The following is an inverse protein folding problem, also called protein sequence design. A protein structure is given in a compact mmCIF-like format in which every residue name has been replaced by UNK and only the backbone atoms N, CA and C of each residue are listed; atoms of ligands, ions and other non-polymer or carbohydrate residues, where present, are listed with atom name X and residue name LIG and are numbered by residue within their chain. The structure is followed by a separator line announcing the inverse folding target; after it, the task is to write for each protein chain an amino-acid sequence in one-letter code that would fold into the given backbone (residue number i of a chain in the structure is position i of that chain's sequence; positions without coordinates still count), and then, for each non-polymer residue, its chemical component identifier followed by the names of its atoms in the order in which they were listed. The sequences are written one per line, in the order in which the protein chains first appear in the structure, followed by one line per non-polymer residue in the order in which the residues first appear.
data_IF_495017862343
#
_entry.id   IF_495017862343
#
_cell.length_a   1.000
_cell.length_b   1.000
_cell.length_c   1.000
_cell.angle_alpha   90.00
_cell.angle_beta   90.00
_cell.angle_gamma   90.00
#
_symmetry.space_group_name_H-M   'P 1'
#
loop_
_entity.id
_entity.type
_entity.pdbx_description
1 polymer ?
#
# COMPACT_ATOMS: atom_id res chain seq x y z
N UNK A 1 -4.34 -5.31 -21.53
CA UNK A 1 -3.60 -4.07 -21.06
C UNK A 1 -2.21 -5.13 -21.02
N UNK A 2 -0.91 -5.45 -22.00
CA UNK A 2 0.05 -5.55 -21.38
C UNK A 2 1.08 -5.26 -20.44
N UNK A 3 1.69 -6.47 -19.45
CA UNK A 3 2.71 -6.01 -18.06
C UNK A 3 3.16 -4.99 -18.93
N UNK A 4 3.78 -3.67 -18.47
CA UNK A 4 4.31 -3.05 -18.31
C UNK A 4 5.76 -3.37 -17.77
N UNK A 5 6.29 -4.55 -17.97
CA UNK A 5 7.72 -5.11 -18.21
C UNK A 5 8.85 -4.39 -17.83
N UNK A 6 9.47 -3.46 -16.77
CA UNK A 6 10.28 -3.05 -16.89
C UNK A 6 11.73 -3.53 -17.16
N UNK A 7 12.85 -3.46 -18.20
CA UNK A 7 14.17 -4.00 -17.94
C UNK A 7 14.16 -4.31 -17.22
N UNK A 8 14.85 -6.09 -16.46
CA UNK A 8 15.61 -6.20 -15.17
C UNK A 8 17.05 -5.75 -15.61
N UNK A 9 17.62 -5.61 -14.13
CA UNK A 9 19.01 -5.53 -14.02
C UNK A 9 19.21 -6.75 -14.33
N UNK A 10 20.41 -6.86 -15.24
CA UNK A 10 21.56 -7.83 -15.84
C UNK A 10 21.90 -8.40 -14.63
N UNK A 11 21.42 -9.94 -14.97
CA UNK A 11 21.48 -10.95 -13.75
C UNK A 11 23.18 -11.06 -13.14
N UNK A 12 24.01 -11.32 -14.31
CA UNK A 12 25.34 -10.98 -14.90
C UNK A 12 26.13 -10.39 -13.20
N UNK A 13 25.44 -8.94 -13.41
CA UNK A 13 26.26 -7.83 -12.57
C UNK A 13 25.60 -7.89 -11.03
N UNK A 14 24.68 -9.07 -10.52
CA UNK A 14 24.35 -9.26 -9.09
C UNK A 14 24.50 -11.11 -9.03
N UNK A 15 25.70 -11.27 -8.93
CA UNK A 15 26.44 -12.52 -8.66
C UNK A 15 25.58 -13.43 -7.49
N UNK A 16 25.44 -12.80 -6.55
CA UNK A 16 24.57 -12.94 -4.98
C UNK A 16 23.60 -13.43 -5.48
N UNK A 17 22.72 -13.06 -6.38
CA UNK A 17 21.24 -14.14 -6.59
C UNK A 17 21.19 -14.99 -6.98
N UNK A 18 22.21 -15.25 -8.00
CA UNK A 18 22.69 -17.14 -8.61
C UNK A 18 22.94 -18.02 -7.17
N UNK A 19 24.10 -16.75 -6.48
CA UNK A 19 24.89 -17.73 -5.07
C UNK A 19 24.03 -18.24 -4.25
N UNK A 20 22.75 -17.20 -4.08
CA UNK A 20 21.79 -17.34 -3.37
C UNK A 20 20.61 -18.60 -3.62
N UNK A 21 20.31 -18.40 -5.09
CA UNK A 21 19.27 -19.19 -5.64
C UNK A 21 20.17 -21.14 -5.69
N UNK A 22 21.36 -20.50 -6.01
CA UNK A 22 22.41 -22.26 -5.75
C UNK A 22 22.07 -22.80 -4.40
N UNK A 23 22.30 -22.00 -3.44
CA UNK A 23 22.48 -22.35 -1.96
C UNK A 23 21.01 -23.16 -1.84
N UNK A 24 19.97 -22.25 -2.03
CA UNK A 24 18.46 -22.98 -1.90
C UNK A 24 18.23 -24.08 -2.77
N UNK A 25 18.98 -24.43 -3.64
CA UNK A 25 18.93 -25.45 -4.39
C UNK A 25 17.76 -25.51 -5.25
N UNK A 26 17.54 -24.36 -5.97
CA UNK A 26 16.71 -23.58 -6.75
C UNK A 26 17.89 -23.66 -8.18
N UNK A 27 18.75 -23.53 -8.51
CA UNK A 27 19.34 -23.70 -10.10
C UNK A 27 20.20 -22.23 -9.92
N UNK A 28 19.94 -21.72 -11.32
CA UNK A 28 20.37 -20.19 -11.62
C UNK A 28 19.03 -19.69 -12.59
N UNK A 29 18.83 -18.45 -12.52
CA UNK A 29 18.00 -17.40 -13.50
C UNK A 29 19.91 -17.11 -14.28
N UNK A 30 19.42 -16.84 -15.53
CA UNK A 30 19.90 -16.39 -16.70
C UNK A 30 19.29 -15.10 -17.88
N UNK A 31 19.76 -13.94 -17.97
CA UNK A 31 19.00 -12.87 -18.40
C UNK A 31 18.10 -13.17 -19.40
N UNK A 32 18.37 -14.52 -20.45
CA UNK A 32 17.14 -14.84 -21.07
C UNK A 32 16.01 -15.60 -20.32
N UNK A 33 14.69 -15.07 -20.46
CA UNK A 33 13.83 -15.47 -20.06
C UNK A 33 13.38 -14.56 -18.57
N UNK A 34 14.62 -14.09 -18.25
CA UNK A 34 13.91 -13.00 -16.87
C UNK A 34 13.74 -11.42 -16.46
N UNK A 35 12.22 -11.42 -16.33
CA UNK A 35 11.52 -10.06 -16.50
C UNK A 35 11.47 -9.22 -14.89
N UNK A 36 10.93 -7.99 -15.10
CA UNK A 36 11.10 -7.14 -13.66
C UNK A 36 10.02 -6.46 -13.94
N UNK A 37 8.97 -6.45 -12.47
CA UNK A 37 8.15 -5.64 -12.24
C UNK A 37 8.26 -4.15 -11.57
N UNK A 38 8.07 -3.41 -11.95
CA UNK A 38 7.55 -1.77 -11.71
C UNK A 38 7.78 -1.42 -10.64
N UNK A 39 8.64 -0.82 -9.72
CA UNK A 39 8.72 -0.72 -7.94
C UNK A 39 10.27 0.05 -7.56
N UNK A 40 10.47 0.47 -6.33
CA UNK A 40 11.63 0.84 -5.74
C UNK A 40 13.17 -0.17 -6.04
N UNK A 41 12.68 -1.11 -5.85
CA UNK A 41 13.48 -2.42 -5.60
C UNK A 41 14.45 -2.91 -7.02
N UNK A 42 15.40 -3.54 -6.65
CA UNK A 42 15.69 -4.08 -8.05
C UNK A 42 14.74 -5.68 -7.81
N UNK A 43 14.56 -6.36 -9.06
CA UNK A 43 13.50 -7.77 -9.12
C UNK A 43 13.62 -8.65 -10.06
N UNK A 44 13.47 -9.73 -10.34
CA UNK A 44 13.81 -10.68 -10.77
C UNK A 44 12.75 -11.64 -11.18
N UNK A 45 11.54 -11.53 -11.95
CA UNK A 45 10.78 -12.96 -12.44
C UNK A 45 11.15 -14.03 -13.58
N UNK A 46 11.55 -15.21 -12.96
CA UNK A 46 11.64 -15.98 -14.26
C UNK A 46 11.87 -17.67 -13.40
N UNK A 47 12.06 -18.64 -15.02
CA UNK A 47 12.01 -19.74 -14.31
C UNK A 47 13.46 -19.64 -13.96
N UNK A 48 14.20 -20.57 -13.13
CA UNK A 48 15.36 -21.27 -12.78
C UNK A 48 15.69 -22.46 -13.29
N UNK A 49 16.84 -22.64 -13.79
CA UNK A 49 17.54 -23.95 -14.21
C UNK A 49 17.24 -25.59 -13.66
N UNK A 50 16.66 -25.19 -12.69
CA UNK A 50 16.12 -26.47 -11.93
C UNK A 50 14.80 -26.26 -11.96
N UNK A 51 14.15 -25.43 -13.19
CA UNK A 51 12.44 -25.61 -13.27
C UNK A 51 11.87 -24.97 -12.40
N UNK A 52 12.16 -23.96 -11.75
CA UNK A 52 11.10 -23.48 -10.23
C UNK A 52 11.12 -21.91 -10.80
N UNK A 53 9.80 -21.63 -10.84
CA UNK A 53 9.32 -20.35 -10.80
C UNK A 53 9.25 -19.24 -9.41
N UNK A 54 10.03 -18.53 -9.70
CA UNK A 54 10.99 -17.38 -8.68
C UNK A 54 10.82 -16.11 -8.81
N UNK A 55 10.13 -15.51 -7.58
CA UNK A 55 10.70 -13.56 -7.84
C UNK A 55 11.51 -13.16 -6.81
N UNK A 56 12.75 -12.83 -6.74
CA UNK A 56 13.74 -12.58 -6.31
C UNK A 56 13.79 -10.52 -6.55
N UNK A 57 13.83 -10.37 -5.03
CA UNK A 57 14.02 -8.60 -4.82
C UNK A 57 14.67 -8.78 -4.37
N UNK A 58 15.51 -7.21 -4.09
CA UNK A 58 16.83 -6.96 -3.66
C UNK A 58 16.47 -5.68 -2.99
N UNK A 59 16.39 -5.32 -1.57
CA UNK A 59 16.34 -3.92 -1.12
C UNK A 59 17.18 -3.03 -0.84
N UNK A 60 16.66 -2.23 -2.36
CA UNK A 60 17.83 -0.51 -2.50
C UNK A 60 17.37 0.19 -1.08
N UNK A 61 18.62 0.87 -1.07
CA UNK A 61 18.53 1.88 -0.12
C UNK A 61 20.09 1.76 1.05
N UNK A 62 20.01 2.87 2.54
CA UNK A 62 20.93 3.00 3.10
C UNK A 62 20.96 1.36 3.70
N UNK A 63 22.04 0.98 4.53
CA UNK A 63 22.19 0.02 5.16
C UNK A 63 20.94 -0.22 6.08
N UNK A 64 21.15 0.75 7.20
CA UNK A 64 20.37 1.34 8.14
C UNK A 64 18.52 1.23 7.69
N UNK A 65 18.52 1.11 6.80
CA UNK A 65 17.01 1.33 6.30
C UNK A 65 16.72 -0.48 5.73
N UNK A 66 17.87 -1.01 5.28
CA UNK A 66 17.60 -2.19 4.31
C UNK A 66 17.33 -3.60 5.60
N UNK A 67 17.77 -3.51 6.62
CA UNK A 67 17.90 -4.41 7.93
C UNK A 67 16.40 -4.72 7.85
N UNK A 68 15.79 -3.53 8.71
CA UNK A 68 14.67 -3.55 9.29
C UNK A 68 13.32 -3.75 8.53
N UNK A 69 13.64 -3.66 7.04
CA UNK A 69 12.64 -3.78 6.07
C UNK A 69 13.23 -5.45 5.90
N UNK A 70 14.21 -6.15 5.47
CA UNK A 70 14.35 -7.82 5.76
C UNK A 70 13.53 -8.22 6.91
N UNK A 71 13.91 -7.95 8.11
CA UNK A 71 13.11 -8.53 9.08
C UNK A 71 11.47 -8.57 9.67
N UNK A 72 10.72 -7.36 8.50
CA UNK A 72 9.39 -7.34 8.90
C UNK A 72 9.24 -8.14 7.98
N UNK A 73 9.67 -8.10 6.67
CA UNK A 73 9.10 -8.93 5.57
C UNK A 73 9.15 -10.45 5.67
N UNK A 74 10.27 -11.22 6.60
CA UNK A 74 10.74 -12.31 7.10
C UNK A 74 9.59 -12.74 8.04
N UNK A 75 9.13 -11.39 9.26
CA UNK A 75 8.68 -11.64 10.40
C UNK A 75 6.88 -11.80 10.17
N UNK A 76 6.76 -11.28 8.83
CA UNK A 76 5.05 -11.32 8.36
C UNK A 76 4.89 -12.42 7.68
N UNK A 77 5.54 -13.01 7.07
CA UNK A 77 5.81 -14.58 6.34
C UNK A 77 5.99 -15.67 7.15
N UNK A 78 6.55 -15.15 8.41
CA UNK A 78 6.71 -16.80 9.26
C UNK A 78 5.37 -16.16 9.98
N UNK A 79 4.54 -15.28 10.59
CA UNK A 79 3.34 -14.97 11.05
C UNK A 79 2.34 -15.86 9.92
N UNK A 80 2.02 -15.39 8.76
CA UNK A 80 1.36 -15.75 7.66
C UNK A 80 1.04 -17.48 8.01
N UNK A 81 2.53 -17.97 7.47
CA UNK A 81 2.68 -19.49 7.86
C UNK A 81 2.02 -20.06 9.17
N UNK A 82 2.50 -19.26 10.47
CA UNK A 82 2.13 -19.99 12.01
C UNK A 82 0.79 -19.41 12.38
N UNK A 83 0.14 -18.56 11.41
CA UNK A 83 -1.55 -18.27 11.75
C UNK A 83 -2.44 -19.89 11.56
N UNK A 84 -1.96 -20.41 10.55
CA UNK A 84 -2.72 -21.62 10.24
C UNK A 84 -4.48 -21.41 10.03
N UNK A 85 -4.30 -19.95 9.49
CA UNK A 85 -5.80 -19.81 9.05
C UNK A 85 -5.74 -19.74 6.97
N UNK A 86 -6.64 -20.77 6.94
CA UNK A 86 -6.23 -21.30 5.27
C UNK A 86 -6.39 -20.05 4.38
N UNK A 87 -7.25 -18.88 4.83
CA UNK A 87 -7.41 -17.66 3.91
C UNK A 87 -6.52 -16.70 3.54
N UNK A 88 -5.49 -16.78 5.02
CA UNK A 88 -4.28 -16.09 5.39
C UNK A 88 -3.36 -16.37 4.86
N UNK A 89 -3.23 -15.68 3.13
CA UNK A 89 -2.09 -16.28 2.07
C UNK A 89 -0.91 -15.25 1.71
N UNK A 90 0.35 -15.53 2.11
CA UNK A 90 1.48 -14.62 0.87
C UNK A 90 2.22 -15.66 0.11
N UNK A 91 2.59 -14.97 -0.55
CA UNK A 91 4.06 -15.87 -1.66
C UNK A 91 4.65 -16.65 -0.35
N UNK A 92 5.12 -17.68 -1.23
CA UNK A 92 6.11 -18.74 0.39
C UNK A 92 7.48 -18.37 0.08
N UNK A 93 8.15 -17.28 1.35
CA UNK A 93 9.28 -17.31 0.99
C UNK A 93 10.40 -18.46 0.88
N UNK A 94 11.15 -18.44 -0.13
CA UNK A 94 11.77 -19.32 0.05
C UNK A 94 13.25 -18.97 0.66
N UNK A 95 13.31 -18.36 0.32
CA UNK A 95 15.06 -17.73 1.52
C UNK A 95 14.75 -16.55 1.14
N UNK A 96 16.27 -15.74 1.98
CA UNK A 96 17.19 -14.63 1.92
C UNK A 96 18.19 -14.67 2.32
N UNK A 97 18.80 -13.31 2.21
CA UNK A 97 20.00 -13.36 2.28
C UNK A 97 20.13 -11.69 3.06
N UNK A 98 21.10 -11.69 3.98
CA UNK A 98 21.00 -10.56 5.04
C UNK A 98 22.34 -9.73 4.76
N UNK A 99 23.05 -10.27 4.06
CA UNK A 99 24.61 -9.45 3.84
C UNK A 99 24.08 -8.30 2.34
N UNK A 100 23.16 -8.59 1.37
CA UNK A 100 23.11 -8.30 0.00
C UNK A 100 21.47 -7.68 -0.20
N UNK A 101 20.56 -8.09 1.11
CA UNK A 101 19.75 -7.62 0.82
C UNK A 101 18.41 -8.15 0.15
N UNK A 102 18.89 -9.55 -0.03
CA UNK A 102 18.12 -10.38 -1.22
C UNK A 102 16.88 -11.31 -0.64
N UNK A 103 15.77 -11.09 -1.28
CA UNK A 103 14.49 -11.64 -0.69
C UNK A 103 14.32 -12.55 -2.07
N UNK A 104 13.92 -14.06 -1.94
CA UNK A 104 13.25 -15.24 -3.20
C UNK A 104 12.01 -15.46 -2.53
N UNK A 105 11.16 -15.07 -3.42
CA UNK A 105 9.58 -16.35 -3.49
C UNK A 105 9.26 -17.22 -4.59
N UNK A 106 8.47 -17.49 -3.98
CA UNK A 106 7.68 -18.51 -4.80
C UNK A 106 6.86 -17.18 -5.43
N UNK A 107 6.78 -17.90 -7.55
CA UNK A 107 6.19 -17.17 -8.12
C UNK A 107 4.94 -17.53 -8.69
N UNK A 108 3.50 -16.58 -7.86
CA UNK A 108 2.78 -17.43 -8.71
C UNK A 108 2.20 -16.47 -9.86
N UNK A 109 2.36 -17.52 -10.64
CA UNK A 109 2.21 -17.78 -11.85
C UNK A 109 0.53 -17.14 -12.28
N UNK A 110 0.14 -16.48 -13.47
CA UNK A 110 -0.70 -15.49 -13.52
C UNK A 110 -1.21 -14.74 -12.87
N UNK A 111 -0.67 -14.39 -11.90
CA UNK A 111 -1.13 -13.33 -10.88
C UNK A 111 -1.30 -12.10 -11.18
N UNK A 112 -2.03 -11.50 -10.83
CA UNK A 112 -3.18 -10.04 -10.95
C UNK A 112 -2.87 -9.10 -9.80
N UNK A 113 -2.42 -8.24 -10.18
CA UNK A 113 -2.11 -7.13 -8.83
C UNK A 113 -3.50 -6.86 -8.42
N UNK A 114 -4.18 -5.90 -7.22
CA UNK A 114 -5.37 -5.58 -6.86
C UNK A 114 -5.34 -4.11 -7.60
N UNK A 115 -3.83 -4.01 -7.96
CA UNK A 115 -4.21 -1.95 -9.10
C UNK A 115 -4.57 -2.57 -10.49
N UNK A 116 -3.95 -3.79 -10.64
CA UNK A 116 -3.98 -4.09 -12.22
C UNK A 116 -5.74 -4.46 -12.55
N UNK A 117 -6.29 -5.41 -11.33
CA UNK A 117 -7.75 -5.62 -11.40
C UNK A 117 -8.32 -4.33 -11.42
N UNK A 118 -8.13 -2.84 -10.18
CA UNK A 118 -9.15 -1.82 -10.34
C UNK A 118 -8.57 -0.91 -11.03
N UNK A 119 -7.85 -0.75 -11.86
CA UNK A 119 -7.39 -0.35 -13.74
C UNK A 119 -8.23 -0.93 -14.40
N UNK A 120 -8.54 -2.51 -14.35
CA UNK A 120 -9.38 -3.13 -15.20
C UNK A 120 -11.30 -3.52 -14.67
N UNK A 121 -11.46 -2.57 -13.98
CA UNK A 121 -12.60 -2.09 -13.19
C UNK A 121 -13.23 -4.14 -12.94
N UNK A 122 -12.45 -4.76 -12.65
CA UNK A 122 -12.21 -6.22 -11.80
C UNK A 122 -11.83 -6.74 -10.94
N UNK A 123 -11.58 -5.84 -9.98
CA UNK A 123 -11.30 -5.75 -8.61
C UNK A 123 -13.10 -5.21 -8.06
N UNK A 124 -13.72 -6.08 -7.87
CA UNK A 124 -15.35 -6.42 -7.52
C UNK A 124 -15.79 -5.82 -5.88
N UNK A 125 -16.74 -5.63 -5.43
CA UNK A 125 -17.16 -6.00 -4.49
C UNK A 125 -16.75 -7.17 -3.32
N UNK A 126 -16.79 -8.43 -4.20
CA UNK A 126 -16.82 -9.46 -3.97
C UNK A 126 -15.25 -9.23 -3.11
N UNK A 127 -14.31 -9.26 -4.09
CA UNK A 127 -12.97 -9.59 -3.63
C UNK A 127 -12.42 -8.62 -2.95
N UNK A 128 -13.20 -7.15 -2.82
CA UNK A 128 -12.66 -6.00 -1.46
C UNK A 128 -13.31 -6.96 -0.30
N UNK A 129 -14.51 -7.21 -0.46
CA UNK A 129 -14.44 -8.41 1.09
C UNK A 129 -13.78 -9.51 1.16
N UNK A 130 -13.57 -10.30 0.78
CA UNK A 130 -12.47 -11.16 1.37
C UNK A 130 -11.05 -10.19 0.98
N UNK A 131 -10.94 -9.45 0.39
CA UNK A 131 -9.54 -8.55 1.05
C UNK A 131 -9.76 -7.62 2.51
N UNK A 132 -11.05 -7.27 3.12
CA UNK A 132 -11.25 -6.92 4.15
C UNK A 132 -10.93 -8.26 5.30
N UNK A 133 -11.72 -9.40 4.40
CA UNK A 133 -11.48 -10.90 5.89
C UNK A 133 -10.35 -11.23 5.91
N UNK A 134 -9.13 -10.93 4.85
CA UNK A 134 -7.53 -11.49 4.90
C UNK A 134 -6.87 -10.48 5.69
N UNK A 135 -7.67 -8.97 5.74
CA UNK A 135 -6.77 -8.17 6.59
C UNK A 135 -7.12 -8.31 8.32
N UNK A 136 -8.60 -8.92 7.92
CA UNK A 136 -9.13 -9.20 10.01
C UNK A 136 -8.37 -10.66 10.21
N UNK A 137 -7.78 -11.13 9.39
CA UNK A 137 -7.13 -12.36 9.50
C UNK A 137 -5.80 -12.17 10.07
N UNK A 138 -4.73 -11.18 9.38
CA UNK A 138 -3.79 -11.03 9.59
C UNK A 138 -3.73 -10.16 11.41
N UNK A 139 -4.32 -9.08 11.28
CA UNK A 139 -4.83 -8.21 12.67
C UNK A 139 -4.97 -9.34 13.79
N UNK A 140 -5.28 -10.26 13.63
CA UNK A 140 -6.09 -11.49 14.78
C UNK A 140 -5.07 -12.84 14.86
N UNK A 141 -4.10 -12.63 13.67
CA UNK A 141 -2.91 -13.47 13.75
C UNK A 141 -2.45 -13.59 15.65
N UNK A 142 -1.54 -14.90 16.22
CA UNK A 142 -1.62 -14.85 17.51
C UNK A 142 -0.03 -14.86 17.48
N UNK A 143 0.37 -13.73 18.14
CA UNK A 143 1.64 -13.51 18.22
C UNK A 143 2.84 -13.80 19.54
N UNK A 144 2.09 -14.33 20.50
CA UNK A 144 2.61 -14.72 21.50
C UNK A 144 4.06 -15.52 21.57
N UNK A 145 3.38 -16.24 20.24
CA UNK A 145 4.70 -17.63 20.21
C UNK A 145 5.61 -16.89 19.07
N UNK A 146 5.26 -15.43 18.95
CA UNK A 146 6.67 -15.22 17.80
C UNK A 146 7.95 -14.74 18.59
N UNK A 147 8.73 -15.17 17.47
CA UNK A 147 11.00 -15.49 18.22
C UNK A 147 11.38 -15.22 16.20
N UNK A 148 12.31 -14.13 16.20
CA UNK A 148 11.85 -12.78 17.70
C UNK A 148 10.66 -12.43 17.46
N UNK A 149 10.50 -10.96 18.54
CA UNK A 149 9.04 -10.82 18.98
C UNK A 149 9.09 -9.25 17.62
N UNK A 150 7.73 -9.21 16.98
CA UNK A 150 7.50 -8.25 16.08
C UNK A 150 8.15 -6.98 16.40
N UNK A 151 8.29 -6.56 15.37
CA UNK A 151 8.91 -4.61 15.20
C UNK A 151 7.62 -4.11 15.82
N UNK A 152 7.95 -3.25 16.59
CA UNK A 152 6.94 -2.19 17.48
C UNK A 152 7.19 -0.75 17.42
N UNK A 153 8.51 -0.90 16.81
CA UNK A 153 8.69 0.55 15.92
C UNK A 153 7.55 1.39 15.06
N UNK A 154 7.44 2.78 15.61
CA UNK A 154 6.35 3.22 14.79
C UNK A 154 6.53 3.62 13.57
N UNK A 155 5.68 3.16 12.45
CA UNK A 155 5.55 3.60 10.95
C UNK A 155 6.57 5.14 10.91
N UNK A 156 7.35 5.28 9.74
CA UNK A 156 8.36 6.05 9.23
C UNK A 156 7.59 7.23 9.27
N UNK A 157 6.52 6.85 8.49
CA UNK A 157 5.18 8.18 8.66
C UNK A 157 4.03 7.98 8.59
N UNK A 158 3.40 9.14 9.32
CA UNK A 158 4.35 10.70 9.01
C UNK A 158 4.71 10.50 10.21
N UNK A 159 5.97 11.79 9.54
CA UNK A 159 6.70 12.22 10.71
C UNK A 159 6.20 13.20 10.67
N UNK A 160 6.31 13.84 11.95
CA UNK A 160 6.01 14.81 12.66
C UNK A 160 6.72 15.64 12.76
N UNK A 161 7.89 14.93 13.07
CA UNK A 161 9.74 15.77 13.58
C UNK A 161 9.71 16.82 12.24
N UNK A 162 9.23 16.20 10.78
CA UNK A 162 9.81 17.06 9.55
C UNK A 162 8.90 18.33 9.42
N UNK A 163 7.50 17.94 10.01
CA UNK A 163 6.70 19.23 9.68
C UNK A 163 6.56 20.35 11.05
N UNK A 164 7.90 20.14 11.35
CA UNK A 164 8.18 22.05 11.86
C UNK A 164 9.61 22.25 11.04
N UNK A 165 10.37 21.36 10.17
CA UNK A 165 11.94 21.60 9.89
C UNK A 165 12.37 20.56 9.39
N UNK A 166 12.98 20.69 7.64
CA UNK A 166 13.91 19.69 7.45
C UNK A 166 14.85 19.49 7.57
N UNK A 167 15.64 18.41 8.16
CA UNK A 167 17.51 18.59 8.18
C UNK A 167 18.17 18.96 7.02
N UNK A 168 19.22 19.87 7.24
CA UNK A 168 19.87 20.23 6.01
C UNK A 168 20.15 19.29 4.79
N UNK A 169 20.65 18.53 5.22
CA UNK A 169 20.94 16.78 4.56
C UNK A 169 19.33 16.40 3.71
N UNK A 170 18.82 16.09 4.68
CA UNK A 170 17.65 16.02 3.77
C UNK A 170 17.64 17.31 2.36
N UNK A 171 17.11 18.62 2.86
CA UNK A 171 16.65 19.84 2.42
C UNK A 171 17.17 19.68 0.70
N UNK A 172 18.85 19.25 0.89
CA UNK A 172 19.95 19.86 -0.31
C UNK A 172 19.38 18.33 -1.29
N UNK A 173 18.88 17.18 -0.43
CA UNK A 173 18.72 15.55 -1.34
C UNK A 173 17.49 16.32 -2.14
N UNK A 174 16.51 17.22 -2.11
CA UNK A 174 14.99 16.90 -2.31
C UNK A 174 15.12 17.64 -3.30
N UNK A 175 13.96 16.58 -4.33
CA UNK A 175 13.56 17.82 -5.63
C UNK A 175 12.91 18.45 -5.52
N UNK A 176 12.71 19.32 -6.74
CA UNK A 176 11.76 20.74 -6.78
C UNK A 176 10.14 20.38 -6.29
N UNK A 177 9.51 19.37 -6.70
CA UNK A 177 8.27 18.61 -6.17
C UNK A 177 8.20 18.39 -4.61
N UNK A 178 9.74 18.15 -3.93
CA UNK A 178 9.46 17.53 -2.80
C UNK A 178 9.30 19.12 -2.00
N UNK A 179 10.29 19.64 -2.37
CA UNK A 179 10.66 21.01 -1.68
C UNK A 179 9.05 22.09 -1.63
N UNK A 180 7.99 21.69 -2.80
CA UNK A 180 7.04 22.24 -3.06
C UNK A 180 5.71 21.67 -1.87
N UNK A 181 5.95 20.37 -1.68
CA UNK A 181 5.15 19.30 -0.95
C UNK A 181 5.59 19.92 0.03
N UNK A 182 6.68 19.75 0.91
CA UNK A 182 7.02 20.55 2.25
C UNK A 182 6.64 21.88 2.66
N UNK A 183 6.77 22.64 1.41
CA UNK A 183 6.19 24.10 1.78
C UNK A 183 4.83 24.16 2.10
N UNK A 184 3.95 23.31 1.43
CA UNK A 184 2.45 23.38 1.66
C UNK A 184 2.29 22.44 3.14
N UNK A 185 2.88 21.72 3.71
CA UNK A 185 2.90 21.08 5.13
C UNK A 185 3.21 22.05 6.01
N UNK A 186 4.50 22.92 5.95
CA UNK A 186 5.09 23.87 6.51
C UNK A 186 4.46 25.15 6.59
N UNK A 187 3.38 25.43 5.98
CA UNK A 187 2.57 26.98 6.10
C UNK A 187 1.12 26.26 6.58
N UNK A 188 0.94 24.86 6.82
CA UNK A 188 -0.40 25.02 7.20
C UNK A 188 -0.19 24.05 8.86
N UNK A 189 0.07 25.05 9.73
CA UNK A 189 -0.24 24.56 11.30
C UNK A 189 -1.07 23.51 11.66
N UNK A 190 -2.63 23.76 11.20
CA UNK A 190 -3.80 22.94 11.11
C UNK A 190 -3.63 21.67 10.79
N UNK A 191 -2.89 21.95 9.76
CA UNK A 191 -2.46 20.33 9.43
C UNK A 191 -1.53 19.48 9.97
N UNK A 192 0.25 20.13 10.28
CA UNK A 192 0.77 20.01 11.05
C UNK A 192 -0.02 19.20 12.50
N UNK A 193 -0.62 20.27 13.32
CA UNK A 193 -1.26 19.18 14.22
C UNK A 193 -2.40 18.45 14.40
N UNK A 194 -2.91 18.01 13.09
CA UNK A 194 -4.24 16.81 12.54
C UNK A 194 -2.86 15.46 12.57
N UNK A 195 -1.53 15.59 11.69
CA UNK A 195 -0.56 14.62 12.05
C UNK A 195 -0.24 14.59 12.94
N UNK A 196 0.20 15.80 13.64
CA UNK A 196 0.55 15.02 15.05
C UNK A 196 -0.58 14.70 16.37
N UNK A 197 -1.68 14.33 16.09
CA UNK A 197 -3.09 14.11 16.93
C UNK A 197 -3.13 12.79 16.32
N UNK A 198 -2.82 12.51 15.16
CA UNK A 198 -3.16 11.10 14.29
C UNK A 198 -1.71 10.36 14.91
N UNK A 199 -0.62 10.60 14.91
CA UNK A 199 0.61 9.99 15.60
C UNK A 199 0.36 9.71 16.99
N UNK A 200 -0.19 10.51 18.09
CA UNK A 200 -0.72 10.28 19.35
C UNK A 200 -2.07 9.04 19.75
N UNK A 201 -2.62 9.62 18.81
CA UNK A 201 -3.49 8.05 18.56
C UNK A 201 -3.08 6.90 18.47
N UNK A 202 -1.95 6.46 17.45
CA UNK A 202 -1.46 5.83 17.46
C UNK A 202 -0.46 4.81 18.13
N UNK A 203 -0.47 5.82 19.27
CA UNK A 203 0.39 5.24 20.36
C UNK A 203 -0.70 4.85 21.65
N UNK A 204 -1.56 5.32 21.69
CA UNK A 204 -2.70 5.27 22.37
C UNK A 204 -3.16 3.92 22.63
N UNK A 205 -3.42 2.92 21.61
CA UNK A 205 -4.42 2.07 21.54
C UNK A 205 -3.89 0.72 21.30
N UNK A 206 -4.11 -0.15 21.38
CA UNK A 206 -3.63 -1.53 21.26
C UNK A 206 -3.31 -1.62 19.75
N UNK A 207 -2.10 -2.68 19.59
CA UNK A 207 -1.30 -3.08 18.84
C UNK A 207 -1.74 -4.13 18.43
N UNK A 208 -1.41 -4.47 16.97
CA UNK A 208 -1.99 -5.85 16.23
C UNK A 208 -0.81 -6.13 14.89
N UNK A 209 -0.29 -7.17 14.63
CA UNK A 209 0.00 -7.06 13.23
C UNK A 209 -0.59 -6.48 12.32
N UNK A 210 0.10 -5.52 11.77
CA UNK A 210 -0.20 -4.85 10.66
C UNK A 210 0.67 -4.63 9.52
N UNK A 211 0.28 -4.72 8.23
CA UNK A 211 0.73 -4.69 7.13
C UNK A 211 1.23 -3.15 6.85
N UNK A 212 1.00 -2.34 7.38
CA UNK A 212 1.43 -0.70 7.65
C UNK A 212 1.47 -0.24 6.08
N UNK A 213 1.23 -0.97 5.16
CA UNK A 213 1.55 -0.39 3.69
C UNK A 213 0.68 -0.76 2.49
N UNK A 214 -1.10 -1.13 3.32
CA UNK A 214 -1.88 -1.94 2.82
C UNK A 214 -1.98 -0.89 1.34
N UNK A 215 -1.95 -1.22 0.04
CA UNK A 215 -2.12 -0.38 -1.02
C UNK A 215 -2.83 -1.49 -2.16
N UNK A 216 -3.21 -1.34 -3.22
CA UNK A 216 -4.00 -2.34 -4.08
C UNK A 216 -2.96 -3.04 -4.36
N UNK A 217 -1.93 -2.57 -4.58
CA UNK A 217 -0.89 -3.45 -5.39
C UNK A 217 -0.26 -4.71 -4.62
N UNK A 218 -0.63 -4.77 -3.32
CA UNK A 218 0.10 -4.93 -2.17
C UNK A 218 -1.07 -6.42 -2.03
N UNK A 219 -2.23 -6.99 -2.78
CA UNK A 219 -2.77 -7.73 -3.21
C UNK A 219 -2.73 -8.60 -4.45
N UNK A 220 -2.24 -9.83 -4.39
CA UNK A 220 -2.38 -10.68 -5.99
C UNK A 220 -3.06 -11.11 -5.89
N UNK A 221 -4.28 -11.38 -7.07
CA UNK A 221 -5.29 -12.38 -7.28
C UNK A 221 -4.64 -13.62 -7.68
N UNK A 222 -5.02 -14.78 -7.88
CA UNK A 222 -4.68 -15.71 -8.57
C UNK A 222 -5.89 -16.44 -8.57
N UNK A 223 -5.46 -17.65 -9.60
CA UNK A 223 -6.59 -18.83 -9.49
C UNK A 223 -7.31 -19.98 -8.01
N UNK A 224 -5.97 -19.71 -7.57
CA UNK A 224 -6.14 -20.13 -6.15
C UNK A 224 -6.99 -19.04 -4.80
N UNK A 225 -6.67 -18.01 -5.16
CA UNK A 225 -7.63 -16.87 -4.70
C UNK A 225 -6.48 -15.11 -4.32
N UNK A 226 -6.75 -15.02 -3.31
CA UNK A 226 -6.43 -13.98 -2.98
C UNK A 226 -4.78 -13.77 -1.70
N UNK A 227 -4.01 -13.19 -2.08
CA UNK A 227 -2.30 -13.12 -1.52
C UNK A 227 -2.34 -12.08 -0.81
N UNK A 228 -1.57 -11.88 0.31
CA UNK A 228 -1.18 -10.23 0.84
C UNK A 228 0.31 -10.73 -0.30
N UNK A 229 1.25 -9.41 -0.05
CA UNK A 229 2.44 -9.32 -0.11
C UNK A 229 3.31 -8.41 0.32
N UNK A 230 4.42 -8.44 -0.06
CA UNK A 230 5.37 -7.15 -0.08
C UNK A 230 5.55 -6.40 1.83
N UNK A 231 5.41 -7.56 2.95
CA UNK A 231 5.95 -7.43 4.50
C UNK A 231 6.85 -6.55 5.06
N UNK A 232 7.59 -5.48 4.43
CA UNK A 232 8.56 -4.92 4.40
C UNK A 232 8.46 -3.58 5.47
N UNK A 233 7.05 -3.52 5.88
CA UNK A 233 6.45 -2.46 6.49
C UNK A 233 5.98 -3.18 8.00
N UNK A 234 5.59 -4.65 7.48
CA UNK A 234 4.40 -5.22 8.33
C UNK A 234 5.56 -4.85 10.06
N UNK A 235 4.82 -4.77 10.94
CA UNK A 235 5.26 -4.58 12.52
C UNK A 235 3.57 -4.73 13.66
N UNK A 236 3.68 -4.70 14.63
CA UNK A 236 2.58 -4.66 15.64
C UNK A 236 2.44 -2.65 15.56
N UNK A 237 0.71 -2.48 15.06
CA UNK A 237 0.84 -1.15 14.62
C UNK A 237 -0.54 -0.99 15.18
N UNK A 238 -1.52 0.37 15.03
CA UNK A 238 -2.88 0.65 14.88
C UNK A 238 -3.43 -0.02 13.68
N UNK A 239 -4.10 -0.61 13.60
CA UNK A 239 -4.80 -1.71 12.55
C UNK A 239 -5.63 -1.03 11.90
N UNK A 240 -6.14 0.53 12.47
CA UNK A 240 -6.27 1.60 11.78
C UNK A 240 -5.98 2.10 10.37
N UNK A 241 -4.79 1.84 10.57
CA UNK A 241 -3.76 1.72 9.38
C UNK A 241 -4.30 1.51 7.79
N UNK A 242 -4.21 0.12 8.30
CA UNK A 242 -4.47 -0.65 7.16
C UNK A 242 -6.05 -0.87 6.36
N UNK A 243 -6.85 -0.58 7.21
CA UNK A 243 -8.40 -0.14 6.98
C UNK A 243 -8.23 1.08 6.38
N UNK A 244 -7.45 2.30 6.65
CA UNK A 244 -7.31 3.65 6.65
C UNK A 244 -6.82 3.88 5.13
N UNK A 245 -5.47 2.88 4.85
CA UNK A 245 -4.85 3.08 3.72
C UNK A 245 -5.67 2.29 2.38
N UNK A 246 -6.41 1.07 2.49
CA UNK A 246 -7.42 0.75 1.62
C UNK A 246 -7.90 1.62 1.12
N UNK A 247 -9.18 2.30 2.01
CA UNK A 247 -10.03 3.51 1.86
C UNK A 247 -9.84 4.30 1.20
N UNK A 248 -8.76 5.28 1.70
CA UNK A 248 -7.41 5.86 0.74
C UNK A 248 -6.42 5.60 -0.40
N UNK A 249 -6.57 4.27 -0.66
CA UNK A 249 -5.77 4.01 -1.91
C UNK A 249 -7.32 3.65 -2.93
N UNK A 250 -8.59 3.96 -2.90
CA UNK A 250 -9.92 3.75 -3.59
C UNK A 250 -10.08 5.44 -4.08
N UNK A 251 -9.75 6.09 -3.03
CA UNK A 251 -10.10 8.01 -3.21
C UNK A 251 -8.83 8.63 -3.60
N UNK A 252 -7.75 7.93 -3.67
CA UNK A 252 -6.59 8.28 -4.65
C UNK A 252 -6.88 7.95 -5.84
N UNK A 253 -6.89 6.59 -6.47
CA UNK A 253 -7.77 5.87 -7.53
C UNK A 253 -8.77 7.06 -8.33
N UNK A 254 -9.93 7.60 -7.33
CA UNK A 254 -11.22 8.10 -7.82
C UNK A 254 -10.05 9.84 -7.77
N UNK A 255 -9.24 10.17 -7.95
CA UNK A 255 -8.88 11.71 -8.07
C UNK A 255 -7.74 11.22 -9.31
N UNK A 256 -7.28 10.13 -9.11
CA UNK A 256 -6.26 10.23 -10.76
C UNK A 256 -6.10 9.75 -11.39
N UNK A 257 -8.06 9.12 -11.81
CA UNK A 257 -8.85 8.89 -12.93
C UNK A 257 -9.64 10.26 -13.41
N UNK A 258 -9.65 11.25 -12.96
CA UNK A 258 -10.11 12.74 -12.98
C UNK A 258 -9.49 13.17 -14.70
N UNK A 259 -7.79 12.88 -13.81
CA UNK A 259 -7.36 13.67 -15.12
C UNK A 259 -6.90 12.39 -16.15
N UNK A 260 -7.33 11.42 -16.46
CA UNK A 260 -6.72 10.24 -17.20
C UNK A 260 -8.01 10.08 -18.24
N UNK A 261 -8.62 11.00 -18.00
CA UNK A 261 -9.73 10.65 -19.43
C UNK A 261 -10.51 9.49 -19.14
N UNK A 262 -11.88 9.58 -19.76
CA UNK A 262 -12.69 8.19 -19.21
C UNK A 262 -12.05 6.82 -19.67
N UNK A 263 -12.87 5.77 -19.26
CA UNK A 263 -12.52 4.48 -19.26
C UNK A 263 -11.93 4.01 -21.19
N UNK A 264 -11.40 3.62 -22.21
CA UNK A 264 -11.66 3.28 -23.23
C UNK A 264 -13.22 2.29 -24.09
N UNK A 265 -14.09 3.61 -24.10
CA UNK A 265 -15.02 3.15 -24.52
C UNK A 265 -16.49 4.42 -24.66
N UNK A 266 -15.94 5.25 -23.39
CA UNK A 266 -16.69 6.42 -22.73
C UNK A 266 -16.03 7.62 -23.26
N UNK A 267 -14.98 7.54 -24.37
CA UNK A 267 -14.82 8.96 -24.78
C UNK A 267 -15.80 9.87 -25.26
N UNK A 268 -16.30 11.00 -24.19
CA UNK A 268 -17.19 11.83 -24.91
C UNK A 268 -16.00 12.94 -25.09
N UNK A 269 -16.46 13.13 -26.55
CA UNK A 269 -15.25 14.20 -27.62
C UNK A 269 -15.54 15.67 -27.48
N UNK A 270 -15.78 16.17 -25.73
CA UNK A 270 -16.34 17.50 -25.69
C UNK A 270 -14.99 18.32 -25.02
N UNK A 271 -13.99 17.55 -24.62
CA UNK A 271 -13.50 18.47 -23.31
C UNK A 271 -11.74 18.84 -24.05
N UNK A 272 -11.06 19.70 -24.71
CA UNK A 272 -9.79 20.35 -24.81
C UNK A 272 -9.27 21.07 -24.18
N UNK A 273 -9.85 21.35 -23.01
CA UNK A 273 -9.45 22.49 -21.87
C UNK A 273 -9.19 22.04 -20.71
N UNK A 274 -8.62 22.93 -19.82
CA UNK A 274 -8.28 22.71 -18.60
C UNK A 274 -9.51 22.54 -17.44
N UNK A 275 -9.63 21.44 -16.94
CA UNK A 275 -10.75 21.11 -15.77
C UNK A 275 -10.53 22.48 -14.81
N UNK A 276 -11.93 22.74 -14.78
CA UNK A 276 -12.31 23.61 -13.43
C UNK A 276 -11.90 22.98 -11.98
N UNK A 277 -11.84 24.07 -11.16
CA UNK A 277 -12.34 22.80 -10.06
C UNK A 277 -13.48 22.39 -9.65
N UNK A 278 -14.26 23.13 -10.04
CA UNK A 278 -15.82 23.04 -9.43
C UNK A 278 -16.10 21.35 -10.65
N UNK A 279 -15.33 21.11 -11.92
CA UNK A 279 -15.37 20.14 -12.65
C UNK A 279 -14.70 18.88 -12.16
N UNK A 280 -13.36 19.55 -11.16
CA UNK A 280 -12.44 18.31 -10.43
C UNK A 280 -13.73 17.24 -9.53
N UNK A 281 -14.16 18.32 -8.53
CA UNK A 281 -15.02 18.06 -7.21
C UNK A 281 -15.92 17.29 -8.00
N UNK A 282 -16.88 17.64 -8.71
CA UNK A 282 -17.93 16.43 -9.46
C UNK A 282 -17.64 15.39 -9.95
N UNK A 283 -16.55 15.11 -10.40
CA UNK A 283 -16.28 14.27 -11.10
C UNK A 283 -15.42 13.30 -10.15
N UNK A 284 -14.66 13.87 -9.10
CA UNK A 284 -14.57 13.26 -7.70
C UNK A 284 -15.70 12.80 -6.88
N UNK A 285 -16.67 12.99 -6.41
CA UNK A 285 -18.05 13.14 -5.83
C UNK A 285 -18.64 11.61 -6.66
N UNK A 286 -18.86 11.96 -7.78
CA UNK A 286 -19.04 10.94 -9.14
C UNK A 286 -18.27 9.30 -8.18
N UNK A 287 -17.07 9.74 -8.82
CA UNK A 287 -16.13 8.66 -8.66
C UNK A 287 -16.08 7.64 -7.34
N UNK A 288 -16.29 8.61 -6.56
CA UNK A 288 -16.01 8.55 -5.32
C UNK A 288 -17.66 7.63 -4.74
N UNK A 289 -19.03 8.07 -5.27
CA UNK A 289 -19.65 7.00 -5.19
C UNK A 289 -19.93 6.19 -6.12
N UNK A 290 -19.09 6.00 -7.02
CA UNK A 290 -18.85 4.27 -7.92
C UNK A 290 -18.11 3.49 -6.98
N UNK A 291 -17.17 3.79 -6.23
CA UNK A 291 -16.11 3.57 -5.45
C UNK A 291 -15.87 2.97 -4.17
N UNK A 292 -17.12 3.41 -3.36
CA UNK A 292 -17.88 3.34 -1.96
C UNK A 292 -17.82 2.06 -1.69
N UNK A 293 -18.59 1.28 -3.08
CA UNK A 293 -19.69 0.18 -2.29
C UNK A 293 -18.16 -0.98 -2.06
N UNK A 294 -17.70 -0.63 -2.74
CA UNK A 294 -15.69 -1.54 -2.58
C UNK A 294 -15.48 -1.44 -1.10
N UNK A 295 -15.37 -0.15 -0.93
CA UNK A 295 -14.52 0.12 0.98
C UNK A 295 -15.51 -0.01 1.73
N UNK A 296 -16.89 -0.47 1.73
CA UNK A 296 -17.79 -0.89 2.42
C UNK A 296 -18.02 -2.39 2.38
N UNK A 297 -17.64 -3.16 1.24
CA UNK A 297 -17.51 -4.30 1.10
C UNK A 297 -16.36 -4.95 1.44
N UNK A 298 -14.76 -4.32 1.49
CA UNK A 298 -14.20 -4.82 2.86
C UNK A 298 -14.25 -4.23 3.97
N UNK A 299 -14.90 -3.43 4.59
CA UNK A 299 -15.17 -2.78 5.68
C UNK A 299 -16.06 -3.88 6.47
N UNK A 300 -16.95 -4.81 5.91
CA UNK A 300 -17.97 -5.93 6.12
C UNK A 300 -17.09 -7.30 6.39
N UNK A 301 -16.20 -7.32 5.06
CA UNK A 301 -15.51 -8.26 5.65
C UNK A 301 -14.46 -8.27 6.44
N UNK A 302 -14.14 -7.36 6.69
CA UNK A 302 -12.97 -6.85 7.78
C UNK A 302 -13.63 -7.09 9.47
N UNK A 303 -15.09 -6.76 9.26
CA UNK A 303 -15.68 -6.74 10.61
C UNK A 303 -16.51 -8.34 10.72
N UNK A 304 -16.70 -9.22 9.89
CA UNK A 304 -17.04 -10.40 9.56
C UNK A 304 -15.93 -11.31 10.58
N UNK A 305 -14.49 -11.04 10.87
CA UNK A 305 -13.33 -11.57 11.42
C UNK A 305 -13.48 -10.83 12.51
N UNK A 306 -12.99 -9.60 12.63
CA UNK A 306 -12.97 -8.80 13.70
C UNK A 306 -14.05 -7.80 14.37
N UNK A 307 -14.92 -8.20 14.72
CA UNK A 307 -16.27 -8.01 14.97
C UNK A 307 -16.11 -6.67 16.20
N UNK A 308 -14.81 -6.69 16.94
CA UNK A 308 -14.57 -5.71 18.22
C UNK A 308 -13.72 -4.46 17.96
N UNK A 309 -14.14 -2.98 17.80
CA UNK A 309 -13.20 -2.13 17.42
C UNK A 309 -13.26 -1.41 19.27
N UNK A 310 -12.25 -0.43 19.44
CA UNK A 310 -12.57 0.91 20.12
C UNK A 310 -13.38 1.96 19.39
N UNK A 311 -14.36 2.49 20.81
CA UNK A 311 -15.15 3.69 19.57
C UNK A 311 -14.55 4.99 18.26
N UNK A 312 -13.35 4.72 18.85
CA UNK A 312 -12.45 5.55 18.01
C UNK A 312 -11.95 5.34 16.88
N UNK A 313 -12.16 4.17 16.50
CA UNK A 313 -11.34 3.22 15.60
C UNK A 313 -11.71 3.62 13.80
N UNK A 314 -13.17 4.01 13.73
CA UNK A 314 -13.59 3.91 11.90
C UNK A 314 -13.18 5.66 12.07
N UNK A 315 -13.20 6.58 13.37
CA UNK A 315 -12.61 7.80 12.58
C UNK A 315 -10.81 8.25 12.26
N UNK A 316 -9.93 7.02 13.24
CA UNK A 316 -8.84 6.87 13.19
C UNK A 316 -8.22 6.31 11.49
N UNK A 317 -9.33 5.64 11.27
CA UNK A 317 -8.98 4.72 9.55
C UNK A 317 -9.66 5.82 8.82
N UNK A 318 -10.65 6.85 8.88
CA UNK A 318 -10.76 8.26 8.20
C UNK A 318 -9.58 8.73 7.56
N UNK A 319 -8.84 8.91 9.00
CA UNK A 319 -7.44 10.01 9.35
C UNK A 319 -6.62 9.26 8.43
N UNK A 320 -6.43 8.10 8.86
CA UNK A 320 -5.35 7.36 7.81
C UNK A 320 -5.67 7.62 6.45
N UNK A 321 -6.79 7.33 5.65
CA UNK A 321 -7.43 7.57 4.75
C UNK A 321 -6.67 8.92 3.94
N UNK A 322 -7.29 10.01 4.74
CA UNK A 322 -6.84 11.10 4.34
C UNK A 322 -5.18 11.30 4.75
N UNK A 323 -4.08 10.83 5.21
CA UNK A 323 -2.68 10.57 5.00
C UNK A 323 -2.21 10.02 3.94
N UNK A 324 -3.36 8.58 3.55
CA UNK A 324 -3.02 8.14 2.48
C UNK A 324 -2.35 9.22 1.16
N UNK A 325 -3.40 9.34 1.67
CA UNK A 325 -3.23 10.66 -0.24
C UNK A 325 -2.24 11.68 -0.14
N UNK A 326 -1.89 12.61 1.04
CA UNK A 326 -0.67 12.95 1.24
C UNK A 326 0.62 12.07 1.45
N UNK A 327 0.32 10.78 1.61
CA UNK A 327 1.69 9.80 1.12
C UNK A 327 1.75 9.42 0.17
N UNK A 328 1.07 9.23 -0.68
CA UNK A 328 0.76 9.50 -2.29
C UNK A 328 1.12 10.33 -3.00
N UNK A 329 1.13 11.97 -2.69
CA UNK A 329 1.12 12.70 -3.11
C UNK A 329 3.23 12.84 -2.71
N UNK A 330 3.62 12.75 -1.43
CA UNK A 330 5.27 12.51 -1.34
C UNK A 330 5.70 11.86 -2.36
N UNK A 331 5.23 10.39 -2.47
CA UNK A 331 5.80 9.59 -3.49
C UNK A 331 5.79 10.07 -4.92
N UNK A 332 4.96 10.49 -4.98
CA UNK A 332 4.95 11.36 -7.41
C UNK A 332 6.23 12.67 -6.66
N UNK A 333 6.15 13.39 -5.73
CA UNK A 333 6.97 14.29 -5.70
C UNK A 333 8.81 14.07 -5.61
N UNK A 334 8.99 12.87 -5.44
CA UNK A 334 10.59 11.93 -5.24
C UNK A 334 11.17 11.84 -6.73
N UNK A 335 10.43 11.90 -7.97
CA UNK A 335 10.05 12.12 -8.98
C UNK A 335 10.26 13.40 -10.10
N UNK A 336 9.74 14.46 -9.51
CA UNK A 336 9.49 15.29 -10.38
C UNK A 336 10.24 16.67 -9.78
N UNK A 337 10.37 17.79 -11.35
CA UNK A 337 10.86 19.23 -10.45
C UNK A 337 9.66 19.99 -10.19
N UNK A 338 8.10 19.79 -10.21
CA UNK A 338 6.86 20.14 -9.74
C UNK A 338 5.94 19.56 -9.32
N UNK A 339 5.30 19.54 -7.94
CA UNK A 339 4.48 19.04 -8.00
C UNK A 339 2.98 19.15 -8.06
N UNK A 340 2.39 17.90 -9.08
CA UNK A 340 1.53 17.78 -9.82
C UNK A 340 -0.16 18.61 -9.18
N UNK A 341 -0.94 19.32 -10.42
CA UNK A 341 -2.34 20.12 -9.34
C UNK A 341 -2.68 18.84 -9.06
N UNK A 342 -2.58 17.35 -9.77
CA UNK A 342 -3.66 16.35 -9.12
C UNK A 342 -3.22 15.77 -7.54
N UNK A 343 -1.79 15.59 -7.37
CA UNK A 343 -1.36 15.49 -5.97
C UNK A 343 -2.13 16.60 -4.98
N UNK A 344 -1.56 18.06 -5.63
CA UNK A 344 -2.26 19.30 -4.44
C UNK A 344 -3.84 18.82 -4.20
N UNK A 345 -4.40 18.62 -5.41
CA UNK A 345 -5.71 18.29 -5.29
C UNK A 345 -5.92 16.86 -3.94
N UNK A 346 -5.03 16.46 -4.33
CA UNK A 346 -5.31 15.37 -3.34
C UNK A 346 -4.73 15.25 -1.75
N UNK A 347 -3.71 15.76 -1.98
CA UNK A 347 -3.19 16.82 -0.16
C UNK A 347 -4.47 17.42 0.36
N UNK A 348 -5.33 18.54 -0.39
CA UNK A 348 -6.25 19.35 -0.01
C UNK A 348 -7.39 18.94 0.69
N UNK A 349 -7.85 17.00 0.07
CA UNK A 349 -8.66 16.56 0.29
C UNK A 349 -8.28 15.33 1.62
N UNK A 350 -6.67 15.06 1.64
CA UNK A 350 -6.28 14.23 2.60
C UNK A 350 -6.32 15.03 4.07
N UNK A 351 -5.69 16.34 4.24
CA UNK A 351 -6.03 17.56 4.97
C UNK A 351 -7.61 17.74 5.35
N UNK A 352 -8.38 17.86 4.54
CA UNK A 352 -9.65 18.59 4.76
C UNK A 352 -10.49 16.96 6.05
N UNK A 353 -10.15 15.77 5.91
CA UNK A 353 -10.31 14.11 6.77
C UNK A 353 -9.73 14.39 7.43
N UNK A 354 -8.25 15.17 7.63
CA UNK A 354 -7.70 14.83 8.78
C UNK A 354 -7.84 15.61 9.67
N UNK A 355 -8.58 17.27 9.59
CA UNK A 355 -9.43 17.75 9.96
C UNK A 355 -10.57 17.50 10.99
N UNK A 356 -11.31 16.25 10.23
CA UNK A 356 -12.66 16.50 10.94
C UNK A 356 -12.59 14.98 10.89
N UNK A 357 -11.85 14.01 10.77
CA UNK A 357 -12.26 12.38 10.32
C UNK A 357 -13.62 12.10 10.49
N UNK A 358 -14.26 12.35 11.87
CA UNK A 358 -15.52 11.50 12.20
C UNK A 358 -16.81 12.28 11.14
N UNK A 359 -16.72 13.05 10.28
CA UNK A 359 -17.58 13.33 9.41
C UNK A 359 -17.13 12.52 8.05
N UNK A 360 -16.19 11.89 8.27
CA UNK A 360 -16.22 11.24 6.48
C UNK A 360 -16.21 9.84 6.80
N UNK A 361 -16.51 9.13 7.93
CA UNK A 361 -16.72 8.03 8.27
C UNK A 361 -17.56 7.35 6.84
N UNK A 362 -18.73 7.50 7.24
CA UNK A 362 -20.10 7.37 6.36
C UNK A 362 -19.64 7.34 4.61
N UNK A 363 -19.32 8.80 4.32
CA UNK A 363 -19.08 9.31 3.47
C UNK A 363 -17.08 8.10 2.78
N UNK A 364 -16.54 7.48 3.00
CA UNK A 364 -15.59 6.33 3.07
C UNK A 364 -16.14 5.10 3.04
N UNK A 365 -17.21 5.02 3.58
CA UNK A 365 -17.73 3.52 3.31
C UNK A 365 -17.20 2.81 4.24
N UNK A 366 -17.03 3.67 5.52
CA UNK A 366 -16.60 3.03 7.09
C UNK A 366 -17.65 2.69 8.10
N UNK A 367 -19.12 3.29 7.30
CA UNK A 367 -19.62 3.34 8.32
C UNK A 367 -21.00 2.10 8.91
N UNK A 368 -21.67 2.08 9.44
CA UNK A 368 -22.37 0.97 9.98
C UNK A 368 -23.72 0.67 8.80
N UNK A 369 -23.06 -0.04 8.16
CA UNK A 369 -24.37 -0.87 7.20
C UNK A 369 -25.84 -0.62 7.79
N UNK A 370 -26.56 -0.23 7.55
CA UNK A 370 -28.19 0.14 7.55
C UNK A 370 -28.19 -1.42 7.13
N UNK A 371 -28.65 -2.66 7.33
CA UNK A 371 -28.79 -3.74 6.67
C UNK A 371 -30.45 -2.78 5.85
N UNK A 372 -30.82 -2.67 4.80
CA UNK A 372 -31.90 -2.93 4.05
C UNK A 372 -32.01 -4.08 3.67
N UNK A 373 -33.22 -4.23 4.87
CA UNK A 373 -33.37 -5.80 4.03
C UNK A 373 -34.20 -5.65 2.75
N UNK A 374 -33.85 -6.65 1.47
CA UNK A 374 -34.39 -6.10 0.43
C UNK A 374 -36.05 -6.79 0.84
N UNK A 375 -37.39 -6.48 1.08
CA UNK A 375 -38.62 -6.54 0.84
C UNK A 375 -39.10 -7.28 -0.25
#
# INVERSE_FOLDING_TARGET
MERKNVDPMPVDQFPELNELLSRLGLGKLTDDGVSAYPGRNDNWVGTTSAGSAVFAKRLVGQPRDIAPRLRRSRSFHALVERANAPELRAPRLLGADDATGLEVFEHLNEGRSGAELAAADAFDDTLAHRAGRLVALLHTAPVEAMAPQLDRSLPKFPNVELNAALPVELFVSLTGAELDFWRIIHQDPQLAGALARLRDHERAVPVCPTHCDLRLDQFLCTGDGLFLTDGEEFRLADPARDVGSFAGEWLHQAITWITEGEAPGEADERFTGALTHQEIIARGVHRLNRLRPRVSAFWVGYRSVSPEHDPGFTARAAAMAGWHLIDRAMAVAGHGARLPAVSRAAMGIGRTILLAPERYIETLGLGALELREAA
#
